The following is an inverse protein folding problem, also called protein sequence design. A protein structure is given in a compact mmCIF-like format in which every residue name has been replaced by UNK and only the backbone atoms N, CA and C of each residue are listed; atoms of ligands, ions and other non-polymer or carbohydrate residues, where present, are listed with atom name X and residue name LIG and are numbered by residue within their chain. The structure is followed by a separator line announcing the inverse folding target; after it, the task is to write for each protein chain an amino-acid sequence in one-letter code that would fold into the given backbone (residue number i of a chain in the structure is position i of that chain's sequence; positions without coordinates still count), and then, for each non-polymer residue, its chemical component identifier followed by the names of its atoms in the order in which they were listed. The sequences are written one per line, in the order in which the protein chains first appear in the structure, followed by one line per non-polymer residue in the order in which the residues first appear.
data_IF_670294552080
#
_entry.id   IF_670294552080
#
_cell.length_a   1.000
_cell.length_b   1.000
_cell.length_c   1.000
_cell.angle_alpha   90.00
_cell.angle_beta   90.00
_cell.angle_gamma   90.00
#
_symmetry.space_group_name_H-M   'P 1'
#
loop_
_entity.id
_entity.type
_entity.pdbx_description
1 polymer ?
#
# COMPACT_ATOMS: atom_id res chain seq x y z
N UNK A 1 2.77 1.79 6.75
CA UNK A 1 2.62 0.32 7.67
C UNK A 1 4.33 -0.25 7.54
N UNK A 2 4.25 -0.58 8.71
CA UNK A 2 5.53 -1.67 9.14
C UNK A 2 5.55 -3.17 9.14
N UNK A 3 5.87 -3.50 8.03
CA UNK A 3 6.66 -4.60 7.68
C UNK A 3 6.98 -5.44 8.61
N UNK A 4 6.81 -6.54 9.19
CA UNK A 4 6.94 -7.53 9.96
C UNK A 4 7.38 -8.94 9.92
N UNK A 5 8.54 -9.67 10.64
CA UNK A 5 8.67 -10.45 10.44
C UNK A 5 7.55 -11.58 10.82
N UNK A 6 7.59 -12.21 9.68
CA UNK A 6 6.49 -13.81 9.81
C UNK A 6 7.12 -14.43 11.01
N UNK A 7 5.52 -14.73 12.05
CA UNK A 7 5.41 -15.83 13.08
C UNK A 7 6.39 -17.31 13.21
N UNK A 8 7.47 -17.43 13.28
CA UNK A 8 8.66 -18.49 13.03
C UNK A 8 7.42 -20.05 13.73
N UNK A 9 7.08 -19.38 15.26
CA UNK A 9 6.25 -20.46 15.79
C UNK A 9 4.93 -19.53 16.21
N UNK A 10 3.75 -20.55 15.70
CA UNK A 10 2.53 -20.57 15.83
C UNK A 10 2.07 -22.05 16.53
N UNK A 11 0.01 -21.38 17.06
CA UNK A 11 -0.61 -22.48 17.45
C UNK A 11 -1.79 -22.54 16.77
N UNK A 12 -1.76 -23.42 16.33
CA UNK A 12 -3.29 -24.03 15.77
C UNK A 12 -4.35 -23.93 16.81
N UNK A 13 -5.90 -23.21 16.92
CA UNK A 13 -6.64 -22.96 17.84
C UNK A 13 -8.03 -23.45 16.85
N UNK A 14 -8.87 -24.15 17.27
CA UNK A 14 -10.19 -23.73 16.95
C UNK A 14 -10.95 -23.04 17.72
N UNK A 15 -10.59 -22.44 18.57
CA UNK A 15 -11.28 -20.89 19.26
C UNK A 15 -10.94 -19.89 18.47
N UNK A 16 -10.33 -20.00 17.44
CA UNK A 16 -9.70 -18.58 16.67
C UNK A 16 -10.71 -18.99 15.31
N UNK A 17 -11.39 -17.68 15.29
CA UNK A 17 -12.01 -17.60 14.00
C UNK A 17 -11.67 -16.69 13.51
N UNK A 18 -11.91 -16.48 11.62
CA UNK A 18 -11.06 -16.06 10.62
C UNK A 18 -11.76 -15.99 9.78
N UNK A 19 -12.28 -14.72 8.78
CA UNK A 19 -12.73 -15.03 7.53
C UNK A 19 -12.23 -13.40 7.19
N UNK A 20 -11.63 -13.89 5.42
CA UNK A 20 -11.66 -12.44 4.72
C UNK A 20 -13.12 -12.27 4.01
N UNK A 21 -13.16 -10.83 4.06
CA UNK A 21 -14.59 -10.64 3.32
C UNK A 21 -13.77 -10.09 1.92
N UNK A 22 -12.84 -9.14 1.45
CA UNK A 22 -12.41 -9.00 0.97
C UNK A 22 -10.37 -9.47 0.45
N UNK A 23 -10.07 -9.60 -0.40
CA UNK A 23 -9.17 -10.36 -0.96
C UNK A 23 -8.68 -9.53 -2.28
N UNK A 24 -7.26 -8.95 -2.90
CA UNK A 24 -6.55 -8.63 -3.51
C UNK A 24 -7.18 -9.26 -4.55
N UNK A 25 -7.62 -8.65 -5.94
CA UNK A 25 -8.17 -8.46 -7.20
C UNK A 25 -6.43 -8.85 -8.43
N UNK A 26 -6.53 -9.88 -9.01
CA UNK A 26 -5.27 -10.02 -9.81
C UNK A 26 -4.41 -9.50 -10.33
N UNK A 27 -4.80 -8.04 -10.45
CA UNK A 27 -4.02 -6.73 -11.33
C UNK A 27 -3.98 -5.69 -10.94
N UNK A 28 -3.76 -5.33 -9.22
CA UNK A 28 -3.88 -4.38 -8.78
C UNK A 28 -2.76 -4.09 -8.05
N UNK A 29 -2.16 -3.05 -7.88
CA UNK A 29 -0.60 -2.66 -7.61
C UNK A 29 -0.64 -2.59 -5.99
N UNK A 30 -1.97 -1.91 -5.51
CA UNK A 30 -2.65 -1.49 -4.38
C UNK A 30 -3.66 -2.68 -4.01
N UNK A 31 -3.62 -3.13 -2.56
CA UNK A 31 -4.61 -4.02 -2.51
C UNK A 31 -5.38 -3.93 -0.88
N UNK A 32 -6.51 -3.82 -0.96
CA UNK A 32 -7.12 -3.42 0.36
C UNK A 32 -7.57 -5.27 0.72
N UNK A 33 -7.43 -5.36 1.74
CA UNK A 33 -7.54 -6.62 2.90
C UNK A 33 -8.51 -6.16 3.45
N UNK A 34 -9.97 -7.27 3.80
CA UNK A 34 -10.94 -6.67 4.70
C UNK A 34 -11.10 -7.95 5.23
N UNK A 35 -11.61 -8.13 6.26
CA UNK A 35 -12.21 -9.47 7.27
C UNK A 35 -12.45 -9.03 8.20
N UNK A 36 -12.14 -10.12 9.55
CA UNK A 36 -12.42 -10.06 10.65
C UNK A 36 -11.44 -11.40 11.50
N UNK A 37 -10.87 -11.15 12.44
CA UNK A 37 -10.48 -12.34 13.45
C UNK A 37 -10.37 -12.10 15.13
N UNK A 38 -10.92 -13.28 15.46
CA UNK A 38 -11.16 -12.93 17.21
C UNK A 38 -10.75 -14.26 17.52
N UNK A 39 -10.28 -14.16 18.73
CA UNK A 39 -10.10 -15.20 19.48
C UNK A 39 -11.12 -15.76 20.37
N UNK A 40 -11.93 -16.69 20.69
CA UNK A 40 -12.68 -16.83 21.86
C UNK A 40 -12.36 -16.44 23.17
N UNK A 41 -13.26 -15.98 23.95
CA UNK A 41 -12.92 -15.72 25.45
C UNK A 41 -11.80 -14.59 25.68
N UNK A 42 -11.37 -13.82 24.46
CA UNK A 42 -10.09 -13.08 24.46
C UNK A 42 -11.13 -11.64 24.08
N UNK A 43 -10.63 -10.22 25.10
CA UNK A 43 -11.19 -9.28 24.47
C UNK A 43 -10.22 -9.13 23.31
N UNK A 44 -10.84 -8.14 22.25
CA UNK A 44 -9.94 -8.17 21.00
C UNK A 44 -9.00 -7.28 20.98
N UNK A 45 -9.73 -6.49 21.70
CA UNK A 45 -8.40 -5.03 22.21
C UNK A 45 -6.86 -5.27 22.80
N UNK A 46 -6.94 -6.63 23.13
CA UNK A 46 -6.06 -6.93 23.91
C UNK A 46 -4.62 -7.74 22.93
N UNK A 47 -5.79 -8.30 21.53
CA UNK A 47 -5.28 -8.51 20.44
C UNK A 47 -4.60 -7.97 19.65
N UNK A 48 -3.70 -8.79 18.63
CA UNK A 48 -3.02 -8.14 16.78
C UNK A 48 -3.24 -9.20 15.91
N UNK A 49 -3.49 -8.17 15.05
CA UNK A 49 -4.07 -9.27 14.22
C UNK A 49 -2.93 -9.16 12.25
N UNK A 50 -2.36 -9.67 12.68
CA UNK A 50 -1.41 -10.00 11.28
C UNK A 50 -1.87 -10.65 10.13
N UNK A 51 -1.60 -10.21 9.02
CA UNK A 51 -1.63 -11.28 7.86
C UNK A 51 -0.14 -11.22 6.93
N UNK A 52 -0.28 -12.68 6.58
CA UNK A 52 1.13 -13.41 6.28
C UNK A 52 0.38 -13.31 4.53
N UNK A 53 1.40 -12.82 3.63
CA UNK A 53 1.85 -12.91 2.39
C UNK A 53 2.71 -14.26 1.90
N UNK A 54 2.58 -15.44 1.09
CA UNK A 54 3.38 -15.98 0.72
C UNK A 54 3.15 -16.38 -0.74
N UNK A 55 4.05 -15.72 -1.84
CA UNK A 55 4.10 -15.36 -3.14
C UNK A 55 4.45 -16.87 -3.72
N UNK A 56 4.82 -17.01 -4.69
CA UNK A 56 4.79 -17.87 -5.43
C UNK A 56 6.51 -18.83 -5.38
N UNK A 57 7.83 -18.30 -4.99
CA UNK A 57 8.90 -17.99 -4.68
C UNK A 57 9.00 -18.53 -2.75
N UNK A 58 7.98 -18.37 -2.38
CA UNK A 58 7.72 -18.56 -1.01
C UNK A 58 8.45 -17.71 0.27
N UNK A 59 8.48 -16.36 -0.73
CA UNK A 59 8.96 -15.28 0.33
C UNK A 59 7.69 -14.69 1.04
N UNK A 60 7.83 -14.44 1.99
CA UNK A 60 7.19 -14.09 3.44
C UNK A 60 7.20 -12.73 3.49
N UNK A 61 5.95 -11.89 3.62
CA UNK A 61 6.05 -10.66 3.91
C UNK A 61 4.59 -10.20 4.62
N UNK A 62 4.69 -10.00 6.02
CA UNK A 62 3.93 -9.78 7.08
C UNK A 62 3.12 -8.69 7.73
N UNK A 63 2.71 -8.40 7.89
CA UNK A 63 1.53 -6.73 8.32
C UNK A 63 1.42 -7.00 9.22
N UNK A 64 0.81 -5.80 10.01
CA UNK A 64 0.04 -5.88 11.01
C UNK A 64 -1.37 -4.89 10.53
N UNK A 65 -2.72 -5.51 10.71
CA UNK A 65 -3.66 -4.98 10.04
C UNK A 65 -4.15 -4.05 11.10
N UNK A 66 -4.67 -3.04 10.64
CA UNK A 66 -5.59 -2.33 11.40
C UNK A 66 -6.65 -2.73 12.13
N UNK A 67 -7.08 -2.57 13.48
CA UNK A 67 -8.61 -3.05 13.89
C UNK A 67 -9.95 -2.26 13.96
N UNK A 68 -11.08 -2.47 13.22
CA UNK A 68 -11.77 -1.84 13.03
C UNK A 68 -13.42 -2.69 13.93
N UNK A 69 -14.15 -1.82 14.01
CA UNK A 69 -15.12 -2.46 15.33
C UNK A 69 -16.02 -3.18 14.22
N UNK A 70 -16.63 -4.18 14.62
CA UNK A 70 -17.16 -5.09 13.61
C UNK A 70 -19.06 -5.73 14.21
N UNK A 71 -19.85 -4.69 14.37
CA UNK A 71 -20.94 -4.95 15.75
C UNK A 71 -21.80 -6.13 15.08
N UNK A 72 -21.77 -6.04 13.61
CA UNK A 72 -22.33 -7.61 12.74
C UNK A 72 -22.06 -8.48 13.05
N UNK A 73 -20.57 -9.12 13.64
CA UNK A 73 -20.14 -9.62 14.27
C UNK A 73 -20.77 -10.13 15.66
N UNK A 74 -20.65 -9.47 16.70
CA UNK A 74 -21.36 -9.46 17.59
C UNK A 74 -22.29 -10.17 17.85
N UNK A 75 -23.84 -9.52 16.96
CA UNK A 75 -24.81 -9.44 16.61
C UNK A 75 -25.07 -10.97 16.10
N UNK A 76 -23.91 -11.55 15.35
CA UNK A 76 -24.13 -12.56 14.50
C UNK A 76 -23.76 -13.85 15.04
N UNK A 77 -22.75 -13.83 16.28
CA UNK A 77 -22.00 -15.07 17.22
C UNK A 77 -22.52 -14.82 18.36
N UNK A 78 -22.96 -13.87 19.05
CA UNK A 78 -22.92 -13.25 20.21
C UNK A 78 -21.90 -13.22 20.96
N UNK A 79 -20.77 -12.42 20.16
CA UNK A 79 -19.18 -12.42 21.06
C UNK A 79 -19.18 -11.03 21.18
N UNK A 80 -19.59 -10.91 22.43
CA UNK A 80 -18.96 -9.66 22.65
C UNK A 80 -17.74 -8.92 22.93
N UNK A 81 -16.17 -10.10 23.13
CA UNK A 81 -15.44 -9.37 22.85
C UNK A 81 -14.52 -9.58 21.61
N UNK A 82 -15.33 -9.76 20.24
CA UNK A 82 -15.05 -9.68 19.12
C UNK A 82 -15.57 -8.35 18.20
N UNK A 83 -15.75 -7.17 19.76
CA UNK A 83 -16.30 -5.99 18.91
C UNK A 83 -15.50 -5.27 18.18
N UNK A 84 -14.13 -5.23 18.19
CA UNK A 84 -12.36 -4.80 17.36
C UNK A 84 -11.86 -5.79 16.80
N UNK A 85 -12.93 -6.47 16.55
CA UNK A 85 -12.42 -7.81 15.52
C UNK A 85 -11.86 -7.53 13.95
N UNK A 86 -12.76 -6.23 13.22
CA UNK A 86 -12.74 -6.26 11.81
C UNK A 86 -11.07 -6.12 11.18
N UNK A 87 -10.62 -6.05 10.48
CA UNK A 87 -9.02 -6.31 9.78
C UNK A 87 -9.16 -5.36 8.73
N UNK A 88 -8.59 -4.10 8.77
CA UNK A 88 -8.45 -2.95 7.56
C UNK A 88 -7.38 -3.33 7.34
N UNK A 89 -6.52 -3.95 5.88
CA UNK A 89 -5.08 -3.66 5.76
C UNK A 89 -5.13 -3.26 3.77
N UNK A 90 -4.47 -2.31 3.91
CA UNK A 90 -4.18 -1.76 2.58
C UNK A 90 -2.47 -1.96 2.26
N UNK A 91 -2.15 -2.13 1.44
CA UNK A 91 -0.40 -2.81 1.25
C UNK A 91 -0.17 -2.84 -0.52
N UNK A 92 1.10 -2.40 -0.42
CA UNK A 92 1.65 -2.83 -2.34
C UNK A 92 1.95 -4.36 -2.00
N UNK A 93 1.43 -4.83 -3.21
CA UNK A 93 2.03 -6.32 -3.56
C UNK A 93 3.39 -6.82 -4.35
N UNK A 94 3.40 -5.31 -5.14
CA UNK A 94 4.05 -4.84 -6.17
C UNK A 94 5.35 -5.96 -5.80
N UNK A 95 6.09 -5.89 -4.58
CA UNK A 95 7.37 -6.64 -4.59
C UNK A 95 6.94 -8.62 -4.18
N UNK A 96 6.05 -8.50 -4.00
CA UNK A 96 5.67 -10.46 -4.39
C UNK A 96 5.91 -10.67 -5.78
N UNK A 97 6.55 -11.80 -6.09
CA UNK A 97 6.43 -12.80 -7.40
C UNK A 97 5.29 -13.00 -7.81
N UNK A 98 5.33 -12.75 -9.17
CA UNK A 98 4.27 -13.38 -9.76
C UNK A 98 3.64 -14.77 -9.79
N UNK A 99 2.72 -15.04 -10.11
CA UNK A 99 1.84 -16.16 -9.82
C UNK A 99 1.11 -16.13 -8.60
N UNK A 100 0.95 -16.93 -8.25
CA UNK A 100 -0.52 -17.69 -6.87
C UNK A 100 0.39 -17.04 -5.51
N UNK A 101 -0.43 -16.42 -4.72
CA UNK A 101 -0.24 -16.17 -3.35
C UNK A 101 -0.89 -16.37 -2.62
N UNK A 102 -0.74 -16.73 -1.41
CA UNK A 102 -1.06 -17.34 -0.20
C UNK A 102 -1.77 -16.29 0.66
N UNK A 103 -2.68 -16.20 1.43
CA UNK A 103 -2.72 -15.11 2.33
C UNK A 103 -3.04 -15.66 3.92
N UNK A 104 -2.44 -15.90 4.89
CA UNK A 104 -2.50 -16.26 6.26
C UNK A 104 -2.92 -15.32 7.09
N UNK A 105 -3.54 -15.45 8.01
CA UNK A 105 -4.46 -14.92 9.12
C UNK A 105 -3.68 -15.05 10.37
N UNK A 106 -3.13 -14.46 11.52
CA UNK A 106 -2.62 -14.52 13.01
C UNK A 106 -3.39 -13.29 13.70
N UNK A 107 -3.55 -14.40 15.03
CA UNK A 107 -3.86 -13.21 15.74
C UNK A 107 -2.91 -13.64 16.93
N UNK A 108 -2.41 -12.48 17.22
CA UNK A 108 -1.38 -12.56 18.62
C UNK A 108 -2.22 -11.94 20.34
N UNK A 109 -1.74 -12.73 21.03
CA UNK A 109 -1.98 -12.50 22.83
C UNK A 109 -1.10 -12.78 23.21
N UNK A 110 -0.99 -12.63 24.41
CA UNK A 110 0.05 -12.55 26.00
C UNK A 110 1.36 -13.10 24.67
N UNK A 111 2.03 -12.38 23.50
CA UNK A 111 3.19 -12.92 22.84
C UNK A 111 3.31 -14.49 22.00
N UNK A 112 2.14 -15.22 21.74
CA UNK A 112 1.92 -16.20 21.45
C UNK A 112 0.87 -15.78 20.06
N UNK A 113 1.20 -16.59 19.04
CA UNK A 113 0.34 -16.39 17.64
C UNK A 113 -0.69 -17.58 17.10
N UNK A 114 -1.59 -17.21 17.06
CA UNK A 114 -2.65 -18.19 16.87
C UNK A 114 -2.99 -17.91 15.44
N UNK A 115 -3.08 -19.29 14.57
CA UNK A 115 -3.45 -19.47 13.36
C UNK A 115 -4.89 -20.73 13.87
N UNK A 116 -6.34 -20.34 12.63
CA UNK A 116 -7.22 -21.95 12.65
C UNK A 116 -6.30 -22.50 12.12
N UNK A 117 -7.26 -24.07 11.89
CA UNK A 117 -7.20 -25.04 11.07
C UNK A 117 -6.97 -25.14 9.69
N UNK A 118 -7.05 -23.79 9.31
CA UNK A 118 -7.51 -23.59 8.12
C UNK A 118 -5.94 -22.84 7.16
N UNK A 119 -4.89 -23.39 7.46
CA UNK A 119 -3.81 -22.75 6.77
C UNK A 119 -4.14 -21.28 5.39
N UNK A 120 -4.69 -21.66 4.73
CA UNK A 120 -5.00 -20.34 3.32
C UNK A 120 -6.04 -19.77 3.51
N UNK A 121 -6.38 -18.33 3.92
CA UNK A 121 -7.50 -17.58 4.54
C UNK A 121 -7.77 -17.09 2.98
N UNK A 122 -7.19 -17.25 1.72
CA UNK A 122 -7.14 -16.76 0.46
C UNK A 122 -6.22 -16.68 -0.42
N UNK A 123 -6.11 -16.70 -1.51
CA UNK A 123 -5.27 -17.26 -2.73
C UNK A 123 -5.67 -15.75 -4.06
N UNK A 124 -4.61 -15.51 -4.58
CA UNK A 124 -5.03 -14.74 -5.85
C UNK A 124 -3.57 -14.77 -6.69
N UNK A 125 -4.07 -14.39 -7.98
CA UNK A 125 -2.50 -14.66 -8.52
C UNK A 125 -1.99 -13.02 -8.83
N UNK A 126 -0.93 -12.86 -8.54
CA UNK A 126 -0.41 -11.87 -8.68
C UNK A 126 0.45 -11.49 -10.23
N UNK A 127 -0.01 -10.69 -10.78
CA UNK A 127 0.28 -10.52 -12.20
C UNK A 127 1.44 -8.87 -12.34
N UNK A 128 2.26 -9.44 -11.93
CA UNK A 128 3.09 -7.47 -11.99
C UNK A 128 4.59 -8.00 -13.01
N UNK A 129 4.41 -6.60 -14.07
CA UNK A 129 5.12 -6.76 -15.15
C UNK A 129 5.03 -7.26 -16.24
N UNK A 130 3.60 -7.71 -16.51
CA UNK A 130 3.29 -7.27 -17.93
C UNK A 130 2.71 -6.34 -18.68
N UNK A 131 2.96 -4.97 -17.92
CA UNK A 131 2.75 -3.78 -18.43
C UNK A 131 4.42 -3.28 -19.17
N UNK A 132 4.25 -3.71 -20.78
CA UNK A 132 5.36 -3.16 -21.32
C UNK A 132 6.09 -1.57 -21.08
N UNK A 133 5.28 -0.58 -19.55
CA UNK A 133 5.88 0.90 -19.13
C UNK A 133 5.51 0.62 -17.59
N UNK A 134 6.32 0.90 -16.95
CA UNK A 134 6.00 1.78 -15.18
C UNK A 134 5.33 2.85 -15.61
N UNK A 135 4.16 3.20 -14.80
CA UNK A 135 3.71 4.62 -14.43
C UNK A 135 4.06 5.42 -13.48
N UNK A 136 4.56 6.21 -13.48
CA UNK A 136 5.24 7.43 -12.70
C UNK A 136 4.37 8.65 -12.46
N UNK A 137 4.38 8.43 -11.26
CA UNK A 137 3.26 10.36 -10.89
C UNK A 137 4.08 11.08 -10.30
N UNK A 138 3.78 11.96 -10.46
CA UNK A 138 4.18 13.63 -9.80
C UNK A 138 3.05 13.74 -9.49
N UNK A 139 3.07 13.72 -8.12
CA UNK A 139 1.64 14.62 -6.53
C UNK A 139 1.59 15.70 -6.27
N UNK A 140 0.81 16.71 -6.41
CA UNK A 140 0.43 17.57 -5.81
C UNK A 140 0.60 19.07 -6.67
N UNK A 141 1.00 19.92 -6.00
CA UNK A 141 0.93 21.49 -7.04
C UNK A 141 2.70 21.30 -7.61
N UNK A 142 2.54 21.44 -9.37
CA UNK A 142 3.71 21.35 -10.11
C UNK A 142 3.84 22.72 -10.17
N UNK A 143 4.85 23.00 -9.40
CA UNK A 143 5.57 24.38 -9.30
C UNK A 143 7.07 24.35 -9.43
N UNK A 144 7.99 25.45 -9.59
CA UNK A 144 9.46 25.18 -9.97
C UNK A 144 9.82 24.56 -8.67
N UNK A 145 9.53 25.26 -7.44
CA UNK A 145 10.22 24.90 -6.27
C UNK A 145 9.80 23.58 -5.80
N UNK A 146 8.66 22.40 -6.61
CA UNK A 146 8.21 21.17 -6.13
C UNK A 146 8.76 20.20 -7.62
N UNK A 147 9.73 21.13 -8.27
CA UNK A 147 10.38 20.01 -9.15
C UNK A 147 9.69 20.15 -11.21
N UNK A 148 9.20 20.97 -11.49
CA UNK A 148 8.40 20.75 -12.50
C UNK A 148 9.36 21.43 -13.45
N UNK A 149 10.35 22.35 -13.17
CA UNK A 149 11.70 22.43 -14.29
C UNK A 149 12.01 21.13 -14.89
N UNK A 150 12.75 19.85 -13.38
CA UNK A 150 13.05 19.24 -13.95
C UNK A 150 12.68 17.92 -14.53
N UNK A 151 10.59 18.41 -14.61
CA UNK A 151 10.02 17.12 -14.51
C UNK A 151 9.75 17.04 -16.06
N UNK A 152 9.85 18.74 -16.46
CA UNK A 152 9.70 19.31 -18.19
C UNK A 152 11.03 18.82 -19.07
N UNK A 153 11.98 18.86 -18.69
CA UNK A 153 13.09 17.85 -19.08
C UNK A 153 13.47 16.24 -18.86
N UNK A 154 12.69 15.75 -17.36
CA UNK A 154 12.90 14.23 -17.82
C UNK A 154 12.33 13.53 -17.94
N UNK A 155 10.85 13.90 -18.65
CA UNK A 155 10.03 13.36 -19.10
C UNK A 155 10.04 13.27 -20.83
N UNK A 156 10.49 14.41 -21.45
CA UNK A 156 10.85 13.82 -22.81
C UNK A 156 12.40 13.44 -23.24
N UNK A 157 12.80 13.45 -22.13
CA UNK A 157 13.93 12.27 -22.20
C UNK A 157 14.06 10.84 -22.62
N UNK A 158 12.81 10.74 -21.76
CA UNK A 158 12.02 8.92 -21.60
C UNK A 158 11.77 9.12 -22.87
N UNK A 159 12.35 7.48 -23.42
CA UNK A 159 12.07 7.04 -24.94
C UNK A 159 10.63 6.06 -25.19
N UNK A 160 9.98 6.15 -24.48
CA UNK A 160 8.40 5.30 -23.88
C UNK A 160 8.60 4.17 -22.98
N UNK A 161 9.70 4.25 -22.44
CA UNK A 161 9.66 3.21 -21.10
C UNK A 161 8.54 3.37 -19.96
N UNK A 162 8.32 4.74 -19.98
CA UNK A 162 7.75 5.63 -18.70
C UNK A 162 6.42 5.63 -19.16
N UNK A 163 4.93 5.86 -18.61
CA UNK A 163 3.63 6.42 -18.74
C UNK A 163 3.85 7.70 -17.66
N UNK A 164 3.79 8.61 -17.66
CA UNK A 164 4.28 9.71 -16.74
C UNK A 164 2.35 10.24 -16.80
N UNK A 165 2.10 10.70 -15.33
CA UNK A 165 1.31 11.09 -14.59
C UNK A 165 1.75 12.13 -13.64
N UNK A 166 1.52 13.26 -14.00
CA UNK A 166 0.71 14.86 -13.38
C UNK A 166 -0.35 14.56 -12.85
N UNK A 167 -0.67 14.44 -11.55
CA UNK A 167 -1.44 14.91 -10.73
C UNK A 167 -1.77 15.70 -9.31
N UNK A 168 -2.86 16.75 -10.42
CA UNK A 168 -2.86 17.74 -8.74
C UNK A 168 -3.05 19.20 -9.57
N UNK A 169 -2.71 20.27 -8.73
CA UNK A 169 -2.58 21.90 -9.32
C UNK A 169 -1.17 21.77 -9.90
N UNK A 170 -1.10 22.53 -11.11
CA UNK A 170 -0.38 22.88 -12.67
C UNK A 170 0.00 24.19 -12.14
N UNK A 171 0.86 24.49 -11.65
CA UNK A 171 1.29 25.70 -11.06
C UNK A 171 2.27 26.12 -12.71
N UNK A 172 2.80 25.71 -13.03
CA UNK A 172 3.64 25.63 -14.48
C UNK A 172 3.14 25.41 -15.24
N UNK A 173 2.57 25.95 -16.09
CA UNK A 173 1.63 25.85 -17.47
C UNK A 173 2.48 25.27 -18.45
N UNK A 174 4.04 25.63 -18.35
CA UNK A 174 4.68 25.30 -19.11
C UNK A 174 5.29 23.61 -19.64
N UNK A 175 4.67 22.80 -18.32
CA UNK A 175 4.50 21.24 -18.06
C UNK A 175 3.62 20.88 -19.16
N UNK A 176 2.36 21.87 -19.61
CA UNK A 176 0.90 21.40 -20.37
C UNK A 176 1.70 21.25 -22.06
N UNK A 177 3.23 21.83 -22.76
CA UNK A 177 3.31 22.28 -23.69
C UNK A 177 3.95 20.62 -23.97
N UNK A 178 4.09 19.49 -23.18
CA UNK A 178 4.75 18.45 -23.15
C UNK A 178 3.99 17.41 -24.26
N UNK A 179 4.24 17.49 -25.31
CA UNK A 179 3.16 16.55 -25.68
C UNK A 179 4.04 15.44 -26.40
N UNK A 180 3.59 14.16 -25.20
CA UNK A 180 4.09 13.20 -25.31
C UNK A 180 3.08 11.98 -25.24
N UNK A 181 2.81 11.13 -25.72
CA UNK A 181 1.28 9.96 -25.61
C UNK A 181 1.43 9.64 -24.24
N UNK A 182 2.61 9.21 -23.78
CA UNK A 182 2.57 9.07 -22.84
C UNK A 182 2.97 9.59 -21.45
N UNK A 183 2.41 10.51 -21.61
CA UNK A 183 2.18 11.81 -20.36
C UNK A 183 1.09 12.41 -19.95
N UNK A 184 0.35 11.96 -18.95
CA UNK A 184 -1.16 12.12 -18.84
C UNK A 184 -1.50 13.31 -17.44
N UNK A 185 -2.14 14.07 -18.19
CA UNK A 185 -2.37 15.52 -16.94
C UNK A 185 -3.71 15.07 -16.49
N UNK A 186 -4.02 15.01 -14.82
CA UNK A 186 -4.83 15.05 -14.07
C UNK A 186 -5.20 16.86 -13.37
N UNK A 187 -6.19 16.72 -13.01
CA UNK A 187 -7.01 17.92 -12.54
C UNK A 187 -6.64 18.04 -10.89
N UNK A 188 -6.92 19.07 -10.00
CA UNK A 188 -6.59 19.15 -8.77
C UNK A 188 -7.68 17.81 -8.06
N UNK A 189 -7.00 17.37 -7.26
CA UNK A 189 -7.62 16.22 -6.63
C UNK A 189 -8.31 16.70 -5.32
N UNK A 190 -9.27 15.65 -4.45
CA UNK A 190 -9.47 15.96 -2.84
C UNK A 190 -8.02 14.63 -2.02
N UNK A 191 -7.84 15.31 -1.12
CA UNK A 191 -6.98 13.88 -0.29
C UNK A 191 -7.57 12.72 -0.09
N UNK A 192 -8.63 12.47 -0.25
CA UNK A 192 -9.78 11.55 0.28
C UNK A 192 -9.49 10.71 -0.95
N UNK A 193 -9.80 11.13 -2.35
CA UNK A 193 -9.66 10.68 -3.61
C UNK A 193 -8.39 10.00 -3.92
N UNK A 194 -7.45 10.57 -3.33
CA UNK A 194 -6.30 10.49 -3.97
C UNK A 194 -5.78 8.56 -3.79
N UNK A 195 -6.42 8.05 -3.03
CA UNK A 195 -6.15 6.27 -2.80
C UNK A 195 -6.95 6.00 -4.14
N UNK A 196 -8.00 6.15 -4.31
CA UNK A 196 -8.44 5.60 -5.75
C UNK A 196 -8.31 6.07 -6.91
N UNK A 197 -7.84 7.75 -6.97
CA UNK A 197 -6.99 7.86 -8.37
C UNK A 197 -5.70 7.70 -8.17
N UNK A 198 -4.85 7.02 -7.65
CA UNK A 198 -3.64 6.40 -7.74
C UNK A 198 -4.05 4.73 -8.29
N UNK A 199 -4.88 3.93 -7.76
CA UNK A 199 -5.35 2.99 -8.24
C UNK A 199 -6.15 2.85 -9.38
N UNK A 200 -6.53 3.62 -9.63
CA UNK A 200 -7.35 3.81 -11.21
C UNK A 200 -6.34 3.94 -12.20
N UNK A 201 -5.08 4.65 -11.92
CA UNK A 201 -3.98 4.86 -12.80
C UNK A 201 -2.80 4.09 -12.68
N UNK A 202 -3.09 3.28 -11.54
CA UNK A 202 -1.89 2.46 -11.52
C UNK A 202 -0.82 2.45 -11.55
N UNK A 203 -0.74 3.69 -10.35
CA UNK A 203 0.86 4.17 -10.36
C UNK A 203 1.86 3.19 -9.21
N UNK A 204 3.00 2.65 -10.00
CA UNK A 204 3.88 2.24 -9.84
C UNK A 204 4.98 2.94 -8.99
N UNK A 205 4.91 4.19 -9.13
CA UNK A 205 6.12 4.87 -8.52
C UNK A 205 5.63 6.46 -8.32
N UNK A 206 5.95 6.87 -6.80
CA UNK A 206 5.83 8.77 -7.27
C UNK A 206 7.16 9.07 -7.17
N UNK A 207 7.16 10.03 -8.21
CA UNK A 207 8.95 11.22 -8.56
C UNK A 207 8.05 12.39 -7.82
N UNK A 208 8.97 12.98 -7.02
CA UNK A 208 9.25 13.70 -5.78
C UNK A 208 10.79 14.13 -6.16
N UNK A 209 10.57 15.81 -6.56
CA UNK A 209 11.97 16.31 -6.94
C UNK A 209 12.05 17.74 -6.52
N UNK A 210 12.08 18.24 -5.37
CA UNK A 210 11.81 19.38 -4.91
C UNK A 210 13.22 19.72 -5.35
N UNK A 211 13.65 21.16 -5.38
CA UNK A 211 14.62 21.87 -5.75
C UNK A 211 15.07 22.56 -4.32
N UNK A 212 14.68 22.28 -3.63
CA UNK A 212 15.06 23.21 -2.43
C UNK A 212 14.56 22.51 -0.97
N UNK A 213 15.26 22.40 0.19
CA UNK A 213 14.74 21.62 1.57
C UNK A 213 13.56 21.88 1.97
N UNK A 214 12.30 21.10 1.89
CA UNK A 214 11.19 21.11 2.58
C UNK A 214 11.51 20.74 4.02
N UNK A 215 9.91 21.09 4.83
CA UNK A 215 10.62 20.69 6.02
C UNK A 215 9.54 19.28 6.59
N UNK A 216 8.71 19.16 5.80
CA UNK A 216 8.38 17.87 6.51
C UNK A 216 7.90 16.92 5.08
N UNK A 217 7.35 17.39 3.89
CA UNK A 217 6.78 16.78 2.70
C UNK A 217 5.50 16.37 2.93
N UNK A 218 4.68 16.70 2.76
CA UNK A 218 3.17 15.33 2.88
C UNK A 218 2.75 13.87 2.08
N UNK A 219 3.59 15.06 0.38
CA UNK A 219 3.64 13.69 -0.38
C UNK A 219 4.28 12.72 -0.01
N UNK A 220 5.08 12.80 0.54
CA UNK A 220 6.04 11.66 1.43
C UNK A 220 5.29 10.92 2.07
N UNK A 221 4.33 11.23 2.90
CA UNK A 221 3.55 10.42 3.46
C UNK A 221 2.06 10.11 2.66
N UNK A 222 1.67 10.89 2.11
CA UNK A 222 0.53 10.36 1.27
C UNK A 222 1.37 9.08 0.12
N UNK A 223 2.17 8.94 -0.50
CA UNK A 223 2.87 8.07 -1.07
C UNK A 223 2.76 6.51 -0.22
N UNK A 224 3.40 7.05 0.77
CA UNK A 224 3.87 5.89 1.53
C UNK A 224 2.54 4.94 2.47
N UNK A 225 1.78 5.55 3.06
CA UNK A 225 -0.12 5.32 3.47
C UNK A 225 -0.67 5.09 2.00
N UNK A 226 -0.45 4.77 0.67
CA UNK A 226 -0.65 4.44 -0.23
C UNK A 226 -0.05 3.32 -0.53
N UNK A 227 1.34 2.77 0.35
CA UNK A 227 2.13 1.53 -0.33
C UNK A 227 2.99 1.65 -1.40
N UNK A 228 3.01 3.11 -2.22
CA UNK A 228 3.79 3.27 -3.31
C UNK A 228 5.09 3.96 -3.08
N UNK A 229 6.27 3.34 -3.75
CA UNK A 229 7.27 3.53 -3.36
C UNK A 229 7.90 4.91 -4.30
N UNK A 230 9.04 6.12 -3.26
CA UNK A 230 9.35 7.05 -3.83
C UNK A 230 10.76 6.90 -4.45
N UNK A 231 11.39 7.86 -5.83
CA UNK A 231 11.61 8.64 -5.96
C UNK A 231 12.10 9.81 -6.18
N UNK A 232 13.16 10.35 -5.33
CA UNK A 232 13.11 11.67 -5.14
C UNK A 232 14.57 12.25 -5.09
N UNK A 233 14.56 13.79 -4.98
CA UNK A 233 16.32 14.60 -4.86
C UNK A 233 16.40 14.18 -3.53
N UNK A 234 17.30 14.39 -3.23
CA UNK A 234 18.28 13.74 -2.02
C UNK A 234 18.52 15.09 -0.87
N UNK A 235 17.21 16.26 -0.97
CA UNK A 235 17.23 17.44 -0.22
C UNK A 235 16.36 17.16 0.82
N UNK A 236 16.30 17.83 1.82
CA UNK A 236 15.89 17.77 3.07
C UNK A 236 15.36 17.00 3.83
N UNK A 237 13.79 17.25 4.00
CA UNK A 237 12.86 16.35 5.07
C UNK A 237 13.10 15.11 3.70
N UNK A 238 12.67 15.30 2.43
CA UNK A 238 12.43 14.66 1.97
C UNK A 238 13.65 13.07 1.59
N UNK A 239 14.86 13.89 1.39
CA UNK A 239 15.74 12.43 1.72
C UNK A 239 16.25 12.31 2.76
N UNK A 240 15.55 12.80 4.02
CA UNK A 240 16.59 12.36 4.92
C UNK A 240 15.31 11.36 5.64
N UNK A 241 13.67 11.34 4.62
CA UNK A 241 12.96 10.30 5.40
C UNK A 241 13.02 9.07 4.62
N UNK A 242 13.37 9.43 3.21
CA UNK A 242 13.77 8.14 2.48
C UNK A 242 15.11 7.12 3.31
N UNK A 243 15.91 7.69 3.41
CA UNK A 243 17.23 7.56 4.04
C UNK A 243 16.78 6.15 5.58
N UNK A 244 16.10 7.05 6.44
CA UNK A 244 15.41 7.00 7.68
C UNK A 244 14.59 5.31 7.19
N UNK A 245 13.29 5.74 6.60
CA UNK A 245 12.87 4.39 6.13
C UNK A 245 12.78 3.09 5.22
N UNK A 246 13.81 3.61 4.13
CA UNK A 246 13.93 2.53 3.05
C UNK A 246 12.80 2.18 1.90
N UNK A 247 11.85 3.55 1.85
CA UNK A 247 10.58 3.96 1.52
C UNK A 247 10.35 4.58 -0.08
N UNK A 248 11.75 4.37 -0.43
CA UNK A 248 12.26 4.34 -2.11
C UNK A 248 13.85 4.63 -2.06
N UNK A 249 13.74 5.80 -3.14
CA UNK A 249 15.77 5.97 -3.69
C UNK A 249 15.36 7.80 -3.51
#
# INVERSE_FOLDING_TARGET
MYKRQSPEKHQKSEHLHVKLDRVPGADQGLNDIKGWAYLEGVPNEETKIYVEFTDSKGKKDCFLANKVPRPDIVDAFGATEALMCGLDLRISTRKLADGPVKIHVYVKHDGVFYTDNQSTKGEYHHRFGKRGRLNVAFLGGMVPQKGSLMARELIPMDKGGINWFVLGAIGDKNILEISQENCFFSSTYKKEELPQLLEDNEIDIICILPIWPETFSYTVSEAWLNGIPIVATDIGAVGERIRKTGGGW
#
